data_IF_603584697433
#
_entry.id   IF_603584697433
#
_cell.length_a   1.000
_cell.length_b   1.000
_cell.length_c   1.000
_cell.angle_alpha   90.00
_cell.angle_beta   90.00
_cell.angle_gamma   90.00
#
_symmetry.space_group_name_H-M   'P 1'
#
loop_
_entity.id
_entity.type
_entity.pdbx_description
1 polymer ?
#
# COMPACT_ATOMS: atom_id res chain seq x y z
N UNK A 1 -8.93 5.32 13.20
CA UNK A 1 -8.65 6.44 12.12
C UNK A 1 -9.03 5.14 11.11
N UNK A 2 -9.19 4.16 11.18
CA UNK A 2 -9.43 3.11 10.17
C UNK A 2 -11.00 3.54 9.71
N UNK A 3 -11.63 3.17 10.30
CA UNK A 3 -12.90 4.12 10.11
C UNK A 3 -13.17 5.26 9.45
N UNK A 4 -12.11 6.48 9.66
CA UNK A 4 -12.76 7.60 9.20
C UNK A 4 -11.87 8.02 7.45
N UNK A 5 -10.93 6.92 7.58
CA UNK A 5 -10.62 6.44 6.15
C UNK A 5 -11.31 5.78 5.45
N UNK A 6 -12.30 4.62 5.96
CA UNK A 6 -13.32 3.89 4.64
C UNK A 6 -13.98 4.79 4.35
N UNK A 7 -14.93 6.00 5.73
CA UNK A 7 -15.70 6.51 5.13
C UNK A 7 -15.31 8.04 4.58
N UNK A 8 -14.19 8.24 3.96
CA UNK A 8 -13.47 9.41 3.36
C UNK A 8 -13.71 10.39 4.84
N UNK A 9 -13.39 10.48 5.56
CA UNK A 9 -13.34 11.21 6.70
C UNK A 9 -11.91 11.63 7.03
N UNK A 10 -11.13 10.58 6.68
CA UNK A 10 -9.63 11.37 7.39
C UNK A 10 -8.77 12.54 6.60
N UNK A 11 -8.09 13.47 7.03
CA UNK A 11 -7.75 14.68 6.28
C UNK A 11 -6.52 14.24 5.24
N UNK A 12 -6.27 15.00 4.70
CA UNK A 12 -5.02 14.49 3.68
C UNK A 12 -3.45 14.76 4.71
N UNK A 13 -3.72 15.71 5.69
CA UNK A 13 -2.58 15.91 6.71
C UNK A 13 -2.56 15.09 7.29
N UNK A 14 -3.90 14.11 7.77
CA UNK A 14 -3.67 12.86 8.82
C UNK A 14 -3.25 11.26 8.00
N UNK A 15 -3.62 11.39 6.31
CA UNK A 15 -3.43 10.28 5.74
C UNK A 15 -1.28 10.21 5.54
N UNK A 16 -0.65 9.84 6.60
CA UNK A 16 0.93 10.05 6.68
C UNK A 16 1.24 8.46 6.26
N UNK A 17 2.86 8.28 5.95
CA UNK A 17 2.98 7.27 5.86
C UNK A 17 2.84 6.22 6.73
N UNK A 18 2.77 6.49 8.00
CA UNK A 18 2.24 5.36 9.25
C UNK A 18 1.28 5.24 9.04
N UNK A 19 0.05 6.10 8.99
CA UNK A 19 -1.30 5.89 8.54
C UNK A 19 -1.64 5.21 7.59
N UNK A 20 -0.54 4.75 6.53
CA UNK A 20 -0.97 3.87 5.41
C UNK A 20 -0.45 2.26 5.88
N UNK A 21 0.69 2.70 6.93
CA UNK A 21 0.91 1.06 7.19
C UNK A 21 -0.11 0.89 8.28
N UNK A 22 -0.75 1.71 8.94
CA UNK A 22 -1.64 1.03 9.67
C UNK A 22 -2.79 0.45 9.15
N UNK A 23 -3.23 1.30 8.70
CA UNK A 23 -4.46 0.93 7.69
C UNK A 23 -3.87 -0.18 6.66
N UNK A 24 -3.22 -0.47 6.78
CA UNK A 24 -2.66 -1.68 5.82
C UNK A 24 -3.04 -2.91 7.14
N UNK A 25 -2.57 -2.79 7.90
CA UNK A 25 -2.37 -4.01 8.97
C UNK A 25 -3.79 -4.22 9.86
N UNK A 26 -4.61 -3.12 9.84
CA UNK A 26 -6.18 -3.20 10.27
C UNK A 26 -7.04 -4.23 9.37
N UNK A 27 -6.41 -3.35 7.91
CA UNK A 27 -7.35 -4.35 6.25
C UNK A 27 -7.19 -6.28 6.30
N UNK A 28 -5.55 -5.99 6.88
CA UNK A 28 -5.38 -7.46 6.85
C UNK A 28 -5.75 -8.54 8.18
N UNK A 29 -6.15 -7.82 9.00
CA UNK A 29 -7.02 -8.48 10.26
C UNK A 29 -8.21 -9.41 10.18
N UNK A 30 -8.53 -10.61 9.98
CA UNK A 30 -9.43 -11.36 9.59
C UNK A 30 -9.69 -11.25 8.56
N UNK A 31 -8.66 -10.50 7.11
CA UNK A 31 -9.13 -11.02 5.69
C UNK A 31 -7.74 -11.80 5.26
N UNK A 32 -8.04 -12.27 4.19
CA UNK A 32 -6.66 -12.90 3.43
C UNK A 32 -6.10 -11.12 2.25
N UNK A 33 -4.97 -11.89 2.49
CA UNK A 33 -4.14 -10.81 1.89
C UNK A 33 -4.72 -10.01 0.42
N UNK A 34 -5.39 -11.33 -0.19
CA UNK A 34 -5.84 -10.32 -1.60
C UNK A 34 -7.02 -9.91 -1.27
N UNK A 35 -7.73 -10.17 -0.14
CA UNK A 35 -9.25 -9.29 0.47
C UNK A 35 -8.45 -8.13 0.52
N UNK A 36 -7.62 -8.05 1.55
CA UNK A 36 -7.73 -6.85 1.82
C UNK A 36 -6.64 -5.57 1.08
N UNK A 37 -5.96 -6.65 -0.28
CA UNK A 37 -5.68 -5.63 -1.47
C UNK A 37 -6.86 -4.65 -2.25
N UNK A 38 -7.48 -5.56 -2.57
CA UNK A 38 -8.93 -5.09 -3.29
C UNK A 38 -9.85 -3.93 -2.31
N UNK A 39 -9.85 -4.56 -1.23
CA UNK A 39 -10.54 -3.24 -0.29
C UNK A 39 -9.60 -2.08 0.21
N UNK A 40 -8.18 -2.48 -0.12
CA UNK A 40 -7.18 -1.29 0.17
C UNK A 40 -7.46 -0.55 -1.44
N UNK A 41 -7.55 -0.98 -2.28
CA UNK A 41 -7.43 -0.11 -3.46
C UNK A 41 -8.98 0.53 -3.94
N UNK A 42 -9.86 0.03 -3.23
CA UNK A 42 -11.35 0.66 -2.94
C UNK A 42 -11.07 1.96 -2.44
N UNK A 43 -10.77 1.54 -1.55
CA UNK A 43 -10.80 2.42 -0.10
C UNK A 43 -9.38 3.91 -0.55
N UNK A 44 -8.62 3.99 -0.75
CA UNK A 44 -7.38 4.32 -0.58
C UNK A 44 -8.23 5.43 -2.42
N UNK A 45 -8.79 4.74 -3.28
CA UNK A 45 -9.31 5.54 -4.42
C UNK A 45 -10.04 6.20 -3.77
N UNK A 46 -10.95 5.94 -3.09
CA UNK A 46 -12.63 6.88 -2.35
C UNK A 46 -11.46 7.76 -1.98
N UNK A 47 -10.61 7.60 -1.09
CA UNK A 47 -10.24 8.28 0.50
C UNK A 47 -9.30 9.54 -0.73
N UNK A 48 -8.73 9.29 -1.99
CA UNK A 48 -8.34 10.32 -2.43
C UNK A 48 -8.99 11.45 -3.13
N UNK A 49 -10.24 10.50 -3.85
CA UNK A 49 -11.25 11.60 -4.35
C UNK A 49 -12.09 12.32 -3.08
N UNK A 50 -12.23 12.00 -1.60
CA UNK A 50 -12.75 12.95 -0.75
C UNK A 50 -12.06 13.76 -0.44
N UNK A 51 -10.65 13.61 -0.53
CA UNK A 51 -9.64 14.83 -0.35
C UNK A 51 -9.35 15.64 -1.22
N UNK A 52 -9.47 15.84 -2.63
CA UNK A 52 -9.21 16.10 -3.96
C UNK A 52 -8.18 15.82 -4.23
N UNK A 53 -7.18 14.69 -4.26
CA UNK A 53 -6.24 14.04 -4.72
C UNK A 53 -6.57 13.23 -5.97
N UNK A 54 -6.30 13.67 -7.24
CA UNK A 54 -6.64 13.15 -8.33
C UNK A 54 -5.95 11.71 -8.26
N UNK A 55 -6.67 10.39 -9.14
CA UNK A 55 -5.95 9.19 -8.90
C UNK A 55 -5.96 9.24 -10.78
N UNK A 56 -4.94 9.37 -11.02
CA UNK A 56 -4.85 9.74 -12.59
C UNK A 56 -3.38 8.50 -12.76
N UNK A 57 -2.74 8.36 -14.23
CA UNK A 57 -2.19 8.26 -14.69
C UNK A 57 -0.26 8.71 -13.89
N UNK A 58 -0.44 9.65 -13.06
CA UNK A 58 0.95 10.02 -12.74
C UNK A 58 0.56 10.83 -11.14
N UNK A 59 -0.33 10.43 -10.43
CA UNK A 59 -0.61 10.58 -9.26
C UNK A 59 -1.94 10.41 -8.30
N UNK A 60 -1.84 10.21 -7.40
CA UNK A 60 -2.76 9.23 -6.49
C UNK A 60 -2.13 8.03 -6.34
N UNK A 61 -3.66 7.16 -6.22
CA UNK A 61 -3.37 5.68 -6.03
C UNK A 61 -2.22 5.16 -7.00
N UNK A 62 -1.59 4.11 -6.05
CA UNK A 62 -0.46 3.48 -7.21
C UNK A 62 -0.31 1.46 -6.14
N UNK A 63 -0.67 1.12 -7.66
CA UNK A 63 -1.25 -0.46 -7.64
C UNK A 63 0.33 -0.81 -7.22
N UNK A 64 1.59 -0.94 -7.84
CA UNK A 64 2.81 -1.63 -7.17
C UNK A 64 3.28 -1.62 -5.96
N UNK A 65 2.68 -0.65 -5.12
CA UNK A 65 3.19 0.19 -4.08
C UNK A 65 2.08 -0.52 -2.92
N UNK A 66 0.76 -0.22 -3.40
CA UNK A 66 -0.02 -1.06 -2.55
C UNK A 66 0.57 -2.65 -2.37
N UNK A 67 0.67 -3.38 -3.46
CA UNK A 67 0.96 -5.20 -3.34
C UNK A 67 1.67 -4.85 -2.48
N UNK A 68 2.92 -4.11 -2.69
CA UNK A 68 4.15 -4.42 -2.36
C UNK A 68 4.10 -4.60 -0.50
N UNK A 69 3.51 -3.14 -0.15
CA UNK A 69 3.05 -3.32 1.29
C UNK A 69 2.28 -4.25 1.91
N UNK A 70 1.58 -4.63 1.20
CA UNK A 70 0.12 -5.55 1.45
C UNK A 70 0.99 -6.73 1.71
N UNK A 71 1.79 -7.29 0.91
CA UNK A 71 2.36 -8.45 1.16
C UNK A 71 3.96 -8.19 1.80
N UNK A 72 4.22 -6.95 2.49
CA UNK A 72 5.51 -6.91 3.10
C UNK A 72 4.55 -7.23 5.00
N UNK A 73 3.42 -6.21 4.74
CA UNK A 73 2.74 -6.47 5.85
C UNK A 73 2.33 -7.62 6.38
N UNK A 74 2.15 -8.43 5.14
CA UNK A 74 0.84 -10.10 5.37
C UNK A 74 1.89 -11.02 6.36
N UNK A 75 3.49 -10.63 6.67
CA UNK A 75 4.27 -11.35 6.59
C UNK A 75 4.45 -11.27 8.71
N UNK A 76 3.68 -10.06 8.72
CA UNK A 76 3.73 -9.94 10.20
C UNK A 76 2.79 -9.27 10.83
N UNK A 77 1.64 -9.00 10.27
CA UNK A 77 0.19 -9.17 10.52
C UNK A 77 -0.36 -9.69 11.54
N UNK A 78 -0.23 -11.16 12.16
CA UNK A 78 -0.39 -11.68 13.08
C UNK A 78 0.33 -10.86 14.76
N UNK A 79 1.12 -10.14 14.74
CA UNK A 79 1.91 -9.31 15.43
C UNK A 79 1.41 -8.19 15.56
N UNK A 80 1.86 -7.61 17.10
CA UNK A 80 1.09 -6.12 16.89
C UNK A 80 1.48 -5.16 15.61
N UNK A 81 0.59 -4.00 15.73
CA UNK A 81 0.97 -3.54 14.82
C UNK A 81 2.39 -1.84 14.36
N UNK A 82 2.67 -2.15 16.25
CA UNK A 82 3.84 -1.40 16.50
C UNK A 82 5.15 -2.42 15.56
N UNK A 83 4.85 -3.15 15.20
CA UNK A 83 6.10 -4.52 14.53
C UNK A 83 6.19 -3.73 13.24
N UNK A 84 4.94 -3.67 12.66
CA UNK A 84 4.84 -3.01 11.44
C UNK A 84 5.41 -1.78 11.29
N UNK A 85 5.43 -0.98 12.10
CA UNK A 85 5.86 0.60 12.15
C UNK A 85 7.20 0.55 12.40
N UNK A 86 7.78 -0.11 12.94
CA UNK A 86 9.37 -1.11 12.99
C UNK A 86 10.17 -1.60 12.33
N UNK A 87 9.29 -2.47 10.99
CA UNK A 87 9.78 -3.10 9.98
C UNK A 87 10.86 -2.71 8.85
N UNK A 88 12.15 -2.94 8.92
CA UNK A 88 13.06 -2.11 7.79
C UNK A 88 12.02 -2.43 6.61
N UNK A 89 11.26 -3.11 6.25
CA UNK A 89 10.54 -3.70 4.86
C UNK A 89 9.16 -2.30 4.58
N UNK A 90 8.96 -1.92 5.83
CA UNK A 90 7.90 -0.66 5.87
C UNK A 90 8.02 0.57 5.78
N UNK A 91 9.29 1.25 5.53
CA UNK A 91 10.03 2.34 5.15
C UNK A 91 9.65 2.64 3.94
N UNK A 92 9.54 4.23 3.99
CA UNK A 92 9.38 4.56 2.08
C UNK A 92 10.51 4.45 1.21
N UNK A 93 11.80 3.94 1.84
CA UNK A 93 12.62 4.03 0.70
C UNK A 93 12.58 2.47 0.46
N UNK A 94 11.81 1.55 1.04
CA UNK A 94 12.12 -0.34 1.17
C UNK A 94 11.83 -0.62 -0.10
N UNK A 95 10.91 -0.23 -0.74
CA UNK A 95 10.68 -0.58 -2.29
C UNK A 95 11.37 -0.46 -3.02
N UNK A 96 12.65 0.36 -2.93
CA UNK A 96 14.03 1.18 -3.81
C UNK A 96 14.99 0.18 -3.75
N UNK A 97 14.65 -1.10 -2.92
CA UNK A 97 15.80 -2.45 -2.95
C UNK A 97 15.53 -3.31 -3.78
N UNK A 98 14.41 -2.92 -4.45
CA UNK A 98 13.69 -4.17 -5.61
C UNK A 98 13.04 -3.18 -6.77
N UNK A 99 13.12 -2.04 -7.22
CA UNK A 99 12.57 -1.13 -8.36
C UNK A 99 13.57 0.01 -8.39
N UNK A 100 14.13 0.27 -9.48
CA UNK A 100 14.61 1.75 -9.80
C UNK A 100 13.39 2.37 -9.33
N UNK A 101 13.73 3.93 -9.30
CA UNK A 101 12.78 4.98 -9.03
C UNK A 101 12.30 5.08 -10.33
N UNK A 102 12.70 5.37 -11.32
CA UNK A 102 12.30 5.41 -12.54
C UNK A 102 10.94 4.36 -13.41
N UNK A 103 11.57 3.00 -13.11
CA UNK A 103 10.30 2.30 -12.94
C UNK A 103 9.54 2.15 -11.96
N UNK A 104 9.42 2.68 -10.76
CA UNK A 104 8.56 2.45 -9.84
C UNK A 104 7.89 3.56 -9.54
N UNK A 105 8.14 4.88 -9.87
CA UNK A 105 7.25 6.04 -9.86
C UNK A 105 6.91 6.21 -11.74
N UNK A 106 6.96 5.35 -12.68
CA UNK A 106 6.87 5.33 -13.66
C UNK A 106 4.89 5.19 -14.44
N UNK A 107 4.12 5.20 -14.72
CA UNK A 107 2.90 4.79 -15.22
C UNK A 107 2.76 3.62 -15.37
N UNK A 108 2.97 2.97 -15.63
CA UNK A 108 3.05 1.34 -15.84
C UNK A 108 2.83 0.74 -14.53
N UNK A 109 3.62 0.86 -14.00
CA UNK A 109 3.66 0.66 -12.42
C UNK A 109 2.59 1.16 -11.23
N UNK A 110 2.03 2.57 -11.50
CA UNK A 110 1.46 3.08 -10.50
C UNK A 110 -0.40 2.50 -11.64
N UNK A 111 -0.37 2.12 -12.52
CA UNK A 111 -1.67 1.63 -12.88
C UNK A 111 -1.78 0.10 -13.00
N UNK A 112 -0.72 -0.67 -12.62
CA UNK A 112 -0.71 -2.37 -12.33
C UNK A 112 0.80 -2.75 -11.84
N UNK A 113 0.47 -3.96 -11.52
CA UNK A 113 1.51 -4.75 -10.86
C UNK A 113 2.67 -4.74 -12.12
N UNK A 114 3.76 -3.82 -11.47
CA UNK A 114 5.12 -4.50 -12.52
C UNK A 114 6.43 -5.19 -11.33
N UNK A 115 6.82 -6.02 -12.18
CA UNK A 115 7.86 -6.90 -11.97
C UNK A 115 8.78 -6.10 -11.05
N UNK A 116 9.42 -6.60 -10.09
CA UNK A 116 10.58 -6.03 -9.68
C UNK A 116 11.86 -5.49 -11.02
N UNK A 117 12.69 -4.79 -10.82
CA UNK A 117 13.69 -4.88 -11.96
C UNK A 117 14.86 -4.85 -11.49
N UNK A 118 15.32 -4.25 -10.07
CA UNK A 118 16.25 -4.51 -9.22
C UNK A 118 16.97 -5.58 -8.70
N UNK A 119 16.12 -6.30 -8.40
CA UNK A 119 16.06 -7.22 -7.21
C UNK A 119 14.85 -8.22 -7.05
N UNK A 120 14.81 -9.47 -6.71
CA UNK A 120 13.38 -10.35 -6.52
C UNK A 120 13.04 -10.07 -5.32
N UNK A 121 11.52 -9.90 -4.74
CA UNK A 121 10.69 -9.62 -3.90
C UNK A 121 10.95 -10.47 -2.73
N UNK A 122 11.74 -11.22 -1.81
CA UNK A 122 11.71 -12.05 -0.71
C UNK A 122 10.61 -13.05 -0.03
N UNK A 123 9.36 -12.29 -0.78
CA UNK A 123 7.77 -13.34 -0.75
C UNK A 123 7.36 -13.09 -2.49
N UNK A 124 6.22 -14.05 -2.40
CA UNK A 124 5.21 -14.26 -3.21
C UNK A 124 4.63 -12.85 -3.76
N UNK A 125 4.32 -11.84 -4.72
CA UNK A 125 3.59 -10.66 -4.85
C UNK A 125 2.18 -11.31 -4.79
N UNK A 126 1.08 -10.68 -3.81
CA UNK A 126 -0.21 -11.17 -3.64
C UNK A 126 -0.72 -10.54 -4.34
N UNK A 127 -1.56 -11.03 -5.51
CA UNK A 127 -1.90 -10.43 -6.32
C UNK A 127 -3.60 -10.65 -6.22
N UNK A 128 -4.72 -9.99 -7.01
CA UNK A 128 -6.09 -10.39 -7.49
C UNK A 128 -6.26 -11.70 -7.66
N UNK A 129 -7.15 -12.57 -7.20
CA UNK A 129 -7.67 -13.62 -7.41
C UNK A 129 -9.24 -14.00 -7.95
#
# INVERSE_FOLDING_TARGET
MFDAFINGRLSKDEWTHEAHLITCWVALQGRTPAEALSLLRDSITTHNCGVGTPNTDTSGYHESLTVYYVTAISQISHLPSADTLASPHCTREAPLQYWTKDVLMGTPARLAWVAPDVAPLPWAPVLDQ
#
